data_IF_281040103557
#
_entry.id   IF_281040103557
#
_cell.length_a   1.000
_cell.length_b   1.000
_cell.length_c   1.000
_cell.angle_alpha   90.00
_cell.angle_beta   90.00
_cell.angle_gamma   90.00
#
_symmetry.space_group_name_H-M   'P 1'
#
loop_
_entity.id
_entity.type
_entity.pdbx_description
1 polymer ?
#
# COMPACT_ATOMS: atom_id res chain seq x y z
N UNK A 1 45.28 44.72 44.82
CA UNK A 1 46.11 45.28 43.69
C UNK A 1 45.31 44.63 43.10
N UNK A 2 44.41 45.07 42.32
CA UNK A 2 44.43 45.97 41.04
C UNK A 2 44.60 45.32 39.59
N UNK A 3 43.76 44.70 38.88
CA UNK A 3 43.27 45.18 37.85
C UNK A 3 43.95 44.82 36.19
N UNK A 4 43.91 44.00 35.07
CA UNK A 4 42.12 44.72 34.52
C UNK A 4 42.79 43.64 32.95
N UNK A 5 41.45 43.00 32.52
CA UNK A 5 40.38 43.06 31.38
C UNK A 5 41.51 43.31 30.00
N UNK A 6 41.59 42.40 29.15
CA UNK A 6 40.68 42.83 27.68
C UNK A 6 41.01 41.58 26.70
N UNK A 7 39.48 41.09 26.99
CA UNK A 7 39.39 39.95 25.85
C UNK A 7 38.76 41.04 24.76
N UNK A 8 38.95 40.65 23.11
CA UNK A 8 38.63 41.42 22.18
C UNK A 8 37.83 40.21 21.25
N UNK A 9 36.58 40.37 21.47
CA UNK A 9 35.82 39.06 20.27
C UNK A 9 34.96 39.96 19.41
N UNK A 10 35.79 39.28 18.26
CA UNK A 10 35.23 39.65 16.93
C UNK A 10 34.05 38.85 16.28
N UNK A 11 32.94 39.94 16.26
CA UNK A 11 31.91 39.37 15.40
C UNK A 11 32.29 39.34 14.24
N UNK A 12 32.01 38.43 13.50
CA UNK A 12 31.77 38.08 11.88
C UNK A 12 30.24 38.18 11.33
N UNK A 13 29.56 39.09 11.25
CA UNK A 13 28.63 38.62 10.65
C UNK A 13 28.77 38.34 9.08
N UNK A 14 27.75 37.22 8.88
CA UNK A 14 27.92 36.68 8.08
C UNK A 14 26.69 36.93 7.32
N UNK A 15 26.44 37.93 6.34
CA UNK A 15 25.19 37.95 5.14
C UNK A 15 24.79 36.39 4.69
N UNK A 16 23.34 36.12 4.92
CA UNK A 16 22.89 34.50 4.52
C UNK A 16 21.74 35.56 3.54
N UNK A 17 22.24 35.67 1.98
CA UNK A 17 20.93 35.82 0.99
C UNK A 17 20.24 34.71 0.89
N UNK A 18 18.65 35.19 0.65
CA UNK A 18 17.50 34.57 0.81
C UNK A 18 17.54 34.04 -0.55
N UNK A 19 17.82 33.13 -1.06
CA UNK A 19 17.43 32.25 -2.40
C UNK A 19 16.12 31.58 -2.09
N UNK A 20 14.87 32.54 -2.19
CA UNK A 20 14.09 32.24 -2.35
C UNK A 20 13.25 31.05 -3.50
N UNK A 21 13.76 29.86 -3.69
CA UNK A 21 13.30 28.71 -3.77
C UNK A 21 11.69 28.64 -4.24
N UNK A 22 11.14 29.20 -5.57
CA UNK A 22 10.53 29.07 -5.53
C UNK A 22 9.60 27.83 -6.31
N UNK A 23 8.58 27.80 -4.91
CA UNK A 23 8.09 26.05 -5.07
C UNK A 23 7.34 25.83 -6.12
N UNK A 24 7.86 25.43 -7.25
CA UNK A 24 6.75 24.89 -8.44
C UNK A 24 6.00 23.90 -7.95
N UNK A 25 4.71 24.35 -8.10
CA UNK A 25 3.72 23.28 -8.02
C UNK A 25 3.59 22.16 -8.86
N UNK A 26 3.71 21.04 -7.72
CA UNK A 26 3.99 19.67 -8.46
C UNK A 26 3.12 19.37 -9.23
N UNK A 27 2.98 18.57 -10.31
CA UNK A 27 1.87 18.36 -11.63
C UNK A 27 0.90 17.26 -10.53
N UNK A 28 2.22 16.06 -10.03
CA UNK A 28 1.13 15.29 -8.86
C UNK A 28 1.97 14.25 -8.38
N UNK A 29 1.72 13.40 -7.84
CA UNK A 29 2.54 12.03 -6.63
C UNK A 29 2.52 10.81 -7.66
N UNK A 30 3.62 10.00 -7.82
CA UNK A 30 4.04 9.25 -8.27
C UNK A 30 4.12 8.16 -6.95
N UNK A 31 3.68 6.86 -6.96
CA UNK A 31 3.67 6.29 -6.25
C UNK A 31 4.42 4.84 -6.51
N UNK A 32 5.84 4.77 -6.59
CA UNK A 32 5.94 3.19 -7.27
C UNK A 32 6.30 2.14 -5.83
N UNK A 33 5.55 0.95 -6.48
CA UNK A 33 5.27 -0.06 -5.68
C UNK A 33 5.32 -1.15 -6.74
N UNK A 34 6.25 -2.27 -5.97
CA UNK A 34 6.80 -3.67 -6.29
C UNK A 34 6.52 -4.23 -5.77
N UNK A 35 5.79 -5.29 -6.35
CA UNK A 35 5.42 -6.69 -5.26
C UNK A 35 5.80 -7.92 -5.83
N UNK A 36 6.00 -8.75 -5.04
CA UNK A 36 6.43 -10.58 -5.15
C UNK A 36 8.07 -10.67 -5.21
N UNK A 37 8.73 -9.40 -4.21
CA UNK A 37 10.01 -9.04 -3.93
C UNK A 37 10.26 -10.54 -2.38
N UNK A 38 11.01 -10.16 -1.33
CA UNK A 38 12.62 -9.70 -2.06
C UNK A 38 13.14 -11.28 -3.01
N UNK A 39 13.67 -10.50 -4.03
CA UNK A 39 14.43 -11.63 -5.12
C UNK A 39 15.77 -11.13 -5.74
N UNK A 40 16.47 -11.79 -6.75
CA UNK A 40 17.72 -11.56 -7.06
C UNK A 40 17.65 -10.22 -7.62
N UNK A 41 16.56 -10.22 -8.81
CA UNK A 41 15.94 -8.93 -9.12
C UNK A 41 15.84 -7.69 -8.86
N UNK A 42 15.71 -7.72 -7.45
CA UNK A 42 14.75 -6.88 -6.24
C UNK A 42 16.45 -5.99 -5.94
N UNK A 43 17.49 -6.56 -6.20
CA UNK A 43 18.67 -5.80 -5.81
C UNK A 43 19.14 -4.79 -7.25
N UNK A 44 18.71 -5.11 -8.73
CA UNK A 44 19.03 -4.19 -9.61
C UNK A 44 18.16 -3.00 -9.40
N UNK A 45 16.73 -3.23 -9.28
CA UNK A 45 15.86 -2.40 -9.55
C UNK A 45 16.21 -1.31 -8.30
N UNK A 46 16.31 -1.87 -7.15
CA UNK A 46 16.92 -1.06 -5.65
C UNK A 46 17.69 0.06 -6.39
N UNK A 47 19.03 -0.14 -6.81
CA UNK A 47 20.06 0.25 -7.98
C UNK A 47 20.00 1.29 -8.68
N UNK A 48 18.87 1.13 -9.68
CA UNK A 48 18.14 1.91 -10.40
C UNK A 48 17.82 3.36 -9.95
N UNK A 49 16.44 3.08 -8.52
CA UNK A 49 16.21 3.70 -7.69
C UNK A 49 17.00 4.72 -6.85
N UNK A 50 17.81 4.12 -6.70
CA UNK A 50 18.88 5.05 -5.95
C UNK A 50 19.51 5.91 -6.44
N UNK A 51 20.31 5.23 -7.97
CA UNK A 51 20.80 5.51 -9.02
C UNK A 51 19.94 7.02 -9.17
N UNK A 52 18.37 7.03 -9.47
CA UNK A 52 17.83 8.09 -9.76
C UNK A 52 17.27 8.95 -8.59
N UNK A 53 17.54 8.63 -7.07
CA UNK A 53 17.34 9.13 -6.39
C UNK A 53 15.94 9.35 -5.96
N UNK A 54 15.22 8.48 -5.78
CA UNK A 54 13.84 8.16 -5.41
C UNK A 54 13.48 6.71 -4.51
N UNK A 55 12.67 7.21 -3.66
CA UNK A 55 12.45 6.24 -2.77
C UNK A 55 10.69 4.98 -3.39
N UNK A 56 10.51 3.76 -3.10
CA UNK A 56 9.55 3.46 -3.43
C UNK A 56 9.18 2.08 -2.44
N UNK A 57 7.67 2.06 -2.31
CA UNK A 57 7.47 0.76 -1.81
C UNK A 57 7.27 -0.92 -1.86
N UNK A 58 7.71 -1.79 -1.54
CA UNK A 58 7.86 -2.59 -1.64
C UNK A 58 7.23 -4.03 -0.98
N UNK A 59 6.07 -4.46 -1.33
CA UNK A 59 5.11 -5.41 -0.85
C UNK A 59 5.80 -6.73 -1.26
N UNK A 60 6.38 -7.51 -0.22
CA UNK A 60 7.19 -8.26 -0.03
C UNK A 60 6.36 -9.98 0.51
N UNK A 61 6.68 -10.64 0.24
CA UNK A 61 6.41 -12.55 -0.01
C UNK A 61 7.43 -12.94 0.62
N UNK A 62 7.74 -13.10 2.07
CA UNK A 62 9.25 -13.86 2.88
C UNK A 62 9.28 -15.28 2.26
N UNK A 63 8.18 -15.83 1.84
CA UNK A 63 8.58 -17.53 1.38
C UNK A 63 9.52 -17.74 0.57
N UNK A 64 10.87 -16.46 -0.36
CA UNK A 64 11.60 -16.17 -0.97
C UNK A 64 12.87 -16.36 -0.28
N UNK A 65 12.77 -16.00 1.48
CA UNK A 65 13.77 -16.39 2.28
C UNK A 65 14.11 -17.48 2.52
N UNK A 66 12.72 -18.10 2.18
CA UNK A 66 12.90 -19.96 2.80
C UNK A 66 13.30 -20.77 1.71
N UNK A 67 13.67 -20.09 0.79
CA UNK A 67 13.84 -20.59 -0.99
C UNK A 67 12.78 -21.56 -1.14
N UNK A 68 11.23 -21.41 -1.03
CA UNK A 68 10.36 -22.02 -2.06
C UNK A 68 9.37 -20.89 -2.46
N UNK A 69 9.57 -19.96 -3.41
CA UNK A 69 9.03 -19.28 -4.03
C UNK A 69 9.14 -19.05 -5.36
N UNK A 70 9.66 -20.34 -5.97
CA UNK A 70 10.20 -20.89 -7.28
C UNK A 70 10.75 -19.54 -8.42
N UNK A 71 11.15 -18.44 -7.74
CA UNK A 71 12.20 -17.46 -8.49
C UNK A 71 13.81 -17.59 -8.11
N UNK A 72 14.41 -16.97 -8.94
CA UNK A 72 16.10 -16.44 -8.42
C UNK A 72 15.90 -15.83 -7.15
N UNK A 73 16.25 -16.34 -6.13
CA UNK A 73 15.76 -15.85 -4.40
C UNK A 73 17.17 -16.36 -3.59
N UNK A 74 18.15 -17.18 -4.34
CA UNK A 74 19.32 -17.08 -3.23
C UNK A 74 19.94 -15.66 -2.70
N UNK A 75 20.07 -14.71 -3.02
CA UNK A 75 20.33 -13.22 -2.56
C UNK A 75 19.07 -12.71 -2.00
N UNK A 76 17.44 -12.71 -2.11
CA UNK A 76 16.30 -12.79 -1.02
C UNK A 76 17.13 -11.60 0.24
N UNK A 77 17.62 -12.77 1.01
CA UNK A 77 18.08 -11.79 2.33
C UNK A 77 18.84 -10.27 1.93
N UNK A 78 19.87 -10.52 0.88
CA UNK A 78 20.82 -9.21 0.41
C UNK A 78 19.94 -8.52 0.32
N UNK A 79 18.32 -8.76 -0.74
CA UNK A 79 18.03 -7.39 -1.24
C UNK A 79 17.15 -6.73 -0.41
N UNK A 80 16.40 -7.82 0.60
CA UNK A 80 15.90 -6.94 1.96
C UNK A 80 16.06 -6.30 2.66
N UNK A 81 17.84 -6.61 2.93
CA UNK A 81 18.18 -5.83 3.98
C UNK A 81 19.02 -4.61 3.05
N UNK A 82 19.06 -4.65 1.29
CA UNK A 82 19.54 -3.40 0.28
C UNK A 82 18.26 -2.35 0.60
N UNK A 83 16.96 -2.72 0.48
CA UNK A 83 15.75 -2.29 0.11
C UNK A 83 15.64 -0.97 1.85
N UNK A 84 15.64 -1.95 2.71
CA UNK A 84 15.76 -1.39 4.05
C UNK A 84 17.13 -0.16 4.40
N UNK A 85 18.26 -0.49 4.08
CA UNK A 85 19.70 0.19 4.35
C UNK A 85 18.98 1.45 3.20
N UNK A 86 18.66 1.19 2.12
CA UNK A 86 18.43 2.51 0.77
C UNK A 86 17.46 3.13 1.55
N UNK A 87 16.56 2.90 2.23
CA UNK A 87 15.40 3.83 2.73
C UNK A 87 13.86 3.50 1.89
N UNK A 88 13.90 2.51 1.12
CA UNK A 88 12.50 1.89 0.60
C UNK A 88 11.57 1.63 1.77
N UNK A 89 10.45 1.64 1.73
CA UNK A 89 9.36 1.15 2.87
C UNK A 89 9.02 -0.14 1.81
N UNK A 90 9.53 -1.23 3.30
CA UNK A 90 8.84 -2.76 3.13
C UNK A 90 7.64 -2.55 3.69
N UNK A 91 6.79 -3.23 2.94
CA UNK A 91 5.22 -3.49 3.36
C UNK A 91 5.15 -5.28 2.78
N UNK A 92 3.69 -5.50 3.81
CA UNK A 92 3.13 -6.36 3.50
C UNK A 92 2.23 -7.53 2.65
N UNK A 93 2.74 -8.40 1.69
CA UNK A 93 1.91 -9.36 0.91
C UNK A 93 1.70 -9.98 0.79
N UNK A 94 1.70 -10.78 1.99
CA UNK A 94 1.27 -12.10 2.51
C UNK A 94 2.51 -12.80 2.56
N UNK A 95 2.75 -14.07 3.37
CA UNK A 95 4.16 -14.85 2.98
C UNK A 95 4.10 -15.58 1.96
N UNK A 96 3.35 -16.39 1.46
CA UNK A 96 3.11 -17.27 -0.04
C UNK A 96 2.37 -16.80 -0.97
N UNK A 97 2.24 -15.26 -1.07
CA UNK A 97 1.07 -14.84 -2.17
C UNK A 97 -0.21 -15.53 -2.55
N UNK A 98 -1.05 -16.38 -1.31
CA UNK A 98 -1.66 -16.99 -1.20
C UNK A 98 -1.64 -18.49 -2.02
N UNK A 99 -0.59 -19.06 -2.58
CA UNK A 99 -0.23 -19.84 -3.44
C UNK A 99 -0.50 -21.34 -2.37
N UNK A 100 -0.47 -21.47 -1.23
CA UNK A 100 -1.16 -22.43 -0.23
C UNK A 100 -2.78 -22.85 -0.87
N UNK A 101 -3.39 -22.17 -1.69
CA UNK A 101 -4.62 -22.23 -1.72
C UNK A 101 -5.06 -22.71 -3.37
N UNK A 102 -3.67 -22.60 -3.97
CA UNK A 102 -3.32 -23.06 -5.49
C UNK A 102 -3.23 -24.56 -5.22
N UNK A 103 -2.44 -25.49 -4.12
CA UNK A 103 -2.61 -26.53 -4.07
C UNK A 103 -3.26 -27.34 -3.39
N UNK A 104 -3.11 -28.45 -3.37
CA UNK A 104 -3.66 -29.46 -2.47
C UNK A 104 -3.00 -29.80 -0.93
N UNK A 105 -1.44 -29.71 -1.01
CA UNK A 105 -0.96 -29.61 0.36
C UNK A 105 0.11 -28.63 0.06
N UNK A 106 0.48 -27.67 0.61
CA UNK A 106 1.38 -26.41 0.60
C UNK A 106 2.43 -26.94 1.83
N UNK A 107 3.58 -26.64 0.68
CA UNK A 107 5.21 -26.88 0.74
C UNK A 107 5.91 -26.53 -0.08
N UNK A 108 7.38 -27.14 -0.12
CA UNK A 108 8.67 -26.45 -0.66
C UNK A 108 8.46 -26.32 -2.23
N UNK A 109 7.43 -26.86 -3.09
CA UNK A 109 7.19 -27.06 -4.08
C UNK A 109 5.58 -26.67 -4.96
N UNK A 110 5.17 -26.25 -4.19
CA UNK A 110 3.92 -25.45 -4.23
C UNK A 110 4.10 -24.59 -5.36
N UNK A 111 4.70 -23.12 -5.18
CA UNK A 111 5.26 -22.24 -6.04
C UNK A 111 5.23 -22.77 -7.67
N UNK A 112 6.43 -23.47 -7.60
CA UNK A 112 6.19 -24.32 -9.23
C UNK A 112 5.18 -25.21 -9.43
N UNK A 113 4.61 -26.05 -8.62
CA UNK A 113 3.32 -26.68 -8.78
C UNK A 113 1.81 -25.27 -9.20
N UNK A 114 1.82 -24.33 -8.63
CA UNK A 114 1.18 -23.56 -9.12
C UNK A 114 1.51 -22.73 -10.32
N UNK A 115 2.95 -22.17 -10.52
CA UNK A 115 3.36 -21.59 -11.57
C UNK A 115 3.00 -22.85 -12.84
N UNK A 116 2.89 -23.95 -12.78
CA UNK A 116 2.58 -25.26 -13.83
C UNK A 116 1.44 -24.89 -14.52
N UNK A 117 0.26 -25.01 -13.50
CA UNK A 117 -0.86 -24.91 -14.01
C UNK A 117 -1.47 -23.34 -13.86
N UNK A 118 -1.03 -22.50 -13.71
CA UNK A 118 -1.31 -20.94 -13.40
C UNK A 118 -2.57 -20.43 -12.92
N UNK A 119 -2.79 -21.33 -12.18
CA UNK A 119 -4.13 -21.38 -11.32
C UNK A 119 -3.78 -20.44 -10.25
N UNK A 120 -3.07 -19.74 -10.21
CA UNK A 120 -2.87 -18.63 -9.13
C UNK A 120 -3.88 -17.65 -8.84
N UNK A 121 -5.02 -17.27 -9.99
CA UNK A 121 -6.04 -16.78 -9.38
C UNK A 121 -7.58 -17.55 -9.30
N UNK A 122 -7.20 -18.36 -9.15
CA UNK A 122 -8.55 -19.73 -9.12
C UNK A 122 -8.50 -19.77 -7.16
N UNK A 123 -9.68 -19.94 -7.23
CA UNK A 123 -9.47 -20.42 -5.12
C UNK A 123 -8.60 -19.63 -4.72
N UNK A 124 -8.47 -18.74 -4.99
CA UNK A 124 -6.80 -18.13 -4.36
C UNK A 124 -7.01 -17.56 -2.72
N UNK A 125 -8.46 -17.11 -2.61
CA UNK A 125 -8.77 -16.79 -1.05
C UNK A 125 -9.95 -17.97 -0.35
N UNK A 126 -9.87 -18.41 0.43
CA UNK A 126 -10.90 -20.14 0.82
C UNK A 126 -11.26 -19.51 2.43
N UNK A 127 -10.35 -20.26 3.65
CA UNK A 127 -10.58 -19.64 4.67
C UNK A 127 -9.65 -17.72 4.87
N UNK A 128 -11.22 -16.65 4.79
CA UNK A 128 -10.55 -15.76 5.23
C UNK A 128 -9.55 -15.71 6.62
N UNK A 129 -9.50 -16.50 7.27
CA UNK A 129 -8.69 -16.45 8.60
C UNK A 129 -7.37 -17.23 9.00
N UNK A 130 -7.30 -18.36 8.39
CA UNK A 130 -6.09 -18.98 7.53
C UNK A 130 -5.39 -17.77 6.52
N UNK A 131 -6.28 -17.33 5.62
CA UNK A 131 -5.34 -16.02 4.46
C UNK A 131 -4.81 -15.18 5.33
N UNK A 132 -5.90 -14.15 6.26
CA UNK A 132 -5.10 -13.35 6.82
C UNK A 132 -4.01 -13.56 7.90
N UNK A 133 -3.99 -14.89 8.36
CA UNK A 133 -2.94 -15.65 8.61
C UNK A 133 -1.72 -15.18 8.32
N UNK A 134 -1.36 -15.30 6.62
CA UNK A 134 -0.66 -15.18 5.81
C UNK A 134 0.01 -14.14 6.35
N UNK A 135 -0.06 -12.63 6.76
CA UNK A 135 0.27 -11.57 6.65
C UNK A 135 1.18 -11.36 8.24
N UNK A 136 0.34 -12.34 8.93
CA UNK A 136 1.11 -12.78 10.75
C UNK A 136 2.18 -13.30 10.17
N UNK A 137 2.32 -14.65 9.08
CA UNK A 137 3.41 -15.14 9.28
C UNK A 137 4.61 -14.26 8.62
N UNK A 138 4.35 -13.99 7.21
CA UNK A 138 4.77 -13.05 6.49
C UNK A 138 6.19 -11.88 7.99
N UNK A 139 5.32 -11.07 8.49
CA UNK A 139 6.17 -10.90 9.79
C UNK A 139 7.00 -11.70 10.44
N UNK A 140 6.69 -12.53 10.86
CA UNK A 140 7.50 -13.86 11.59
C UNK A 140 8.80 -14.35 10.78
N UNK A 141 8.56 -14.43 9.28
CA UNK A 141 9.95 -14.89 8.71
C UNK A 141 10.29 -13.57 8.11
N UNK A 142 10.12 -12.64 7.87
CA UNK A 142 10.93 -11.32 7.96
C UNK A 142 11.71 -11.45 9.05
N UNK A 143 11.36 -11.20 10.52
CA UNK A 143 11.96 -10.94 11.52
C UNK A 143 13.18 -11.65 12.25
N UNK A 144 12.68 -13.63 11.99
CA UNK A 144 13.74 -14.45 11.70
C UNK A 144 14.91 -14.37 10.80
N UNK A 145 14.96 -13.80 9.85
CA UNK A 145 15.69 -13.81 8.83
C UNK A 145 16.52 -12.66 9.38
N UNK A 146 16.08 -11.08 9.79
CA UNK A 146 16.46 -10.30 10.02
C UNK A 146 16.01 -9.73 11.48
N UNK A 147 16.90 -9.78 12.06
CA UNK A 147 15.87 -10.16 13.66
C UNK A 147 16.03 -8.49 13.95
N UNK A 148 16.43 -7.28 13.85
CA UNK A 148 16.55 -6.11 13.29
C UNK A 148 15.66 -5.54 12.89
N UNK A 149 15.00 -5.95 11.94
CA UNK A 149 14.25 -5.62 11.10
C UNK A 149 13.14 -4.23 11.34
N UNK A 150 12.51 -4.59 12.95
CA UNK A 150 11.95 -3.63 13.34
C UNK A 150 12.41 -2.52 14.12
N UNK A 151 14.15 -2.15 13.90
CA UNK A 151 14.54 -1.31 14.27
C UNK A 151 14.79 0.12 12.90
N UNK A 152 14.44 -0.50 12.00
CA UNK A 152 14.20 0.66 10.40
C UNK A 152 13.06 1.47 10.73
N UNK A 153 13.02 2.85 10.82
CA UNK A 153 11.42 3.25 10.73
C UNK A 153 10.86 3.03 9.16
N UNK A 154 11.78 2.24 8.35
CA UNK A 154 11.01 2.21 6.89
C UNK A 154 10.41 0.75 7.19
N UNK A 155 10.31 0.13 7.61
CA UNK A 155 9.82 -1.82 8.02
C UNK A 155 8.33 -1.19 8.28
N UNK A 156 7.69 -1.38 7.51
CA UNK A 156 6.44 -0.83 7.68
C UNK A 156 5.19 -2.20 7.53
N UNK A 157 5.37 -3.49 7.22
CA UNK A 157 4.76 -4.59 7.33
C UNK A 157 3.94 -4.58 8.19
N UNK A 158 3.86 -4.31 9.21
CA UNK A 158 2.42 -4.91 10.24
C UNK A 158 1.59 -3.44 10.24
N UNK A 159 1.91 -2.24 9.32
CA UNK A 159 0.98 -0.92 9.28
C UNK A 159 0.57 -1.16 7.60
N UNK A 160 0.91 -1.35 6.86
CA UNK A 160 0.53 -1.24 5.29
C UNK A 160 0.45 -3.02 4.33
N UNK A 161 -0.60 -2.86 3.90
CA UNK A 161 -0.30 -4.17 3.35
C UNK A 161 -1.10 -3.97 1.69
N UNK A 162 -0.74 -5.20 0.79
CA UNK A 162 -1.90 -5.51 -0.67
C UNK A 162 -2.24 -6.65 -0.37
N UNK A 163 -3.49 -7.31 -1.07
CA UNK A 163 -3.33 -8.27 -1.28
C UNK A 163 -3.03 -8.64 -2.35
N UNK A 164 -2.41 -10.54 -2.23
CA UNK A 164 -2.19 -10.97 -4.05
C UNK A 164 -3.92 -10.73 -4.40
N UNK A 165 -2.99 -10.36 -6.12
CA UNK A 165 -4.17 -10.49 -6.94
C UNK A 165 -5.25 -9.15 -6.94
N UNK A 166 -5.28 -8.71 -6.13
CA UNK A 166 -6.74 -8.02 -5.94
C UNK A 166 -6.45 -6.77 -5.50
N UNK A 167 -7.01 -5.50 -6.46
CA UNK A 167 -6.97 -4.03 -6.58
C UNK A 167 -7.87 -3.51 -5.19
N UNK A 168 -7.04 -3.97 -4.23
CA UNK A 168 -7.82 -3.88 -2.94
C UNK A 168 -7.99 -2.55 -2.15
N UNK A 169 -8.87 -1.71 -1.22
CA UNK A 169 -8.65 -0.85 -0.69
C UNK A 169 -9.13 -0.87 0.66
N UNK A 170 -8.61 -0.54 1.57
CA UNK A 170 -8.64 -0.28 2.76
C UNK A 170 -8.00 0.89 3.38
N UNK A 171 -8.64 2.50 2.88
CA UNK A 171 -7.44 3.54 3.33
C UNK A 171 -7.91 3.92 4.38
N UNK A 172 -9.31 4.68 4.43
CA UNK A 172 -10.29 5.31 5.67
C UNK A 172 -11.44 4.91 5.91
N UNK A 173 -12.23 5.31 7.33
CA UNK A 173 -13.69 4.32 7.08
C UNK A 173 -14.50 4.91 5.73
N UNK A 174 -14.14 6.16 5.23
CA UNK A 174 -14.93 6.49 4.01
C UNK A 174 -13.83 6.30 2.30
N UNK A 175 -13.26 6.01 2.63
CA UNK A 175 -12.06 5.49 1.69
C UNK A 175 -12.30 3.85 1.52
N UNK A 176 -12.90 2.94 1.01
CA UNK A 176 -12.59 1.49 0.53
C UNK A 176 -12.95 1.31 -0.75
N UNK A 177 -12.76 -0.07 -1.31
CA UNK A 177 -12.92 -0.06 -2.41
C UNK A 177 -13.02 -1.99 -2.51
N UNK A 178 -13.22 -2.92 -3.12
CA UNK A 178 -13.05 -4.06 -3.31
C UNK A 178 -13.11 -4.37 -4.94
N UNK A 179 -11.99 -5.33 -5.17
CA UNK A 179 -11.37 -5.83 -6.70
C UNK A 179 -12.31 -7.11 -6.88
N UNK A 180 -13.64 -6.99 -7.29
CA UNK A 180 -15.01 -7.52 -7.61
C UNK A 180 -14.64 -8.75 -8.51
N UNK A 181 -13.60 -8.83 -8.84
CA UNK A 181 -13.48 -9.83 -10.20
C UNK A 181 -12.41 -10.20 -10.15
N UNK A 182 -11.66 -10.00 -9.00
CA UNK A 182 -10.12 -10.25 -8.76
C UNK A 182 -9.55 -11.39 -9.02
N UNK A 183 -10.58 -12.56 -8.12
CA UNK A 183 -9.88 -14.10 -7.87
C UNK A 183 -11.45 -14.99 -8.62
N UNK A 184 -11.18 -16.00 -9.05
CA UNK A 184 -12.26 -16.25 -9.84
C UNK A 184 -12.95 -17.88 -8.61
N UNK A 185 -13.56 -18.66 -9.00
CA UNK A 185 -14.09 -20.04 -8.19
C UNK A 185 -13.53 -21.54 -9.46
N UNK A 186 -13.74 -21.10 -10.71
CA UNK A 186 -13.75 -21.51 -12.45
C UNK A 186 -12.66 -21.44 -12.93
N UNK A 187 -13.41 -20.19 -14.00
CA UNK A 187 -12.26 -19.38 -14.89
C UNK A 187 -11.40 -18.63 -14.92
N UNK A 188 -10.22 -18.61 -15.65
CA UNK A 188 -8.95 -17.64 -15.31
C UNK A 188 -9.97 -16.55 -16.51
N UNK A 189 -10.26 -14.80 -16.39
CA UNK A 189 -10.47 -13.69 -17.09
C UNK A 189 -9.89 -14.33 -18.75
N UNK A 190 -9.75 -14.48 -19.23
CA UNK A 190 -8.95 -14.91 -20.62
C UNK A 190 -9.85 -16.08 -21.10
N UNK A 191 -10.29 -17.56 -20.36
CA UNK A 191 -10.74 -18.24 -20.78
C UNK A 191 -12.18 -18.27 -21.30
N UNK A 192 -12.56 -19.05 -22.40
CA UNK A 192 -13.73 -19.83 -23.05
C UNK A 192 -14.93 -19.46 -21.89
N UNK A 193 -15.75 -18.46 -21.67
CA UNK A 193 -16.75 -19.13 -20.51
C UNK A 193 -16.75 -17.79 -19.70
N UNK A 194 -15.75 -17.58 -19.62
CA UNK A 194 -15.58 -16.80 -18.08
C UNK A 194 -16.65 -15.61 -17.72
N UNK A 195 -17.33 -15.19 -16.77
CA UNK A 195 -18.18 -14.61 -16.38
C UNK A 195 -18.02 -13.81 -14.76
N UNK A 196 -17.94 -12.68 -15.08
CA UNK A 196 -17.72 -11.63 -13.73
C UNK A 196 -19.10 -11.17 -13.49
N UNK A 197 -20.14 -11.65 -12.43
CA UNK A 197 -20.86 -10.80 -11.95
C UNK A 197 -20.63 -9.88 -10.63
N UNK A 198 -20.30 -8.39 -10.57
CA UNK A 198 -20.26 -7.63 -9.33
C UNK A 198 -21.44 -8.02 -8.82
N UNK A 199 -22.30 -7.60 -8.75
CA UNK A 199 -23.25 -8.15 -7.41
C UNK A 199 -23.62 -9.68 -7.00
N UNK A 200 -22.77 -10.21 -7.39
CA UNK A 200 -22.65 -11.88 -6.62
C UNK A 200 -21.60 -12.38 -7.29
N UNK A 201 -20.39 -11.90 -6.40
CA UNK A 201 -18.61 -12.20 -6.74
C UNK A 201 -18.86 -13.45 -6.47
N UNK A 202 -17.55 -13.86 -6.64
CA UNK A 202 -16.62 -15.46 -6.52
C UNK A 202 -16.97 -15.81 -5.05
N UNK A 203 -16.59 -16.80 -4.67
CA UNK A 203 -16.53 -17.10 -3.33
C UNK A 203 -15.06 -16.66 -2.77
N UNK A 204 -13.93 -16.77 -4.08
CA UNK A 204 -12.60 -15.89 -3.18
C UNK A 204 -12.82 -14.70 -3.32
N UNK A 205 -13.66 -14.16 -4.26
CA UNK A 205 -13.77 -12.47 -3.95
C UNK A 205 -14.15 -11.87 -2.34
N UNK A 206 -15.41 -13.02 -2.08
CA UNK A 206 -16.12 -12.73 -0.70
C UNK A 206 -14.79 -12.80 -0.25
N UNK A 207 -14.17 -13.67 0.26
CA UNK A 207 -12.96 -14.27 1.19
C UNK A 207 -12.02 -13.12 1.46
N UNK A 208 -11.61 -13.09 0.30
CA UNK A 208 -10.58 -11.67 -0.11
C UNK A 208 -11.38 -10.10 0.55
N UNK A 209 -12.16 -10.37 0.46
CA UNK A 209 -13.28 -8.79 1.32
C UNK A 209 -13.17 -9.44 3.04
N UNK A 210 -12.96 -10.21 2.91
CA UNK A 210 -13.14 -10.72 4.54
C UNK A 210 -11.83 -10.80 5.07
N UNK A 211 -10.50 -11.06 4.47
CA UNK A 211 -9.49 -11.18 4.73
C UNK A 211 -8.99 -9.44 4.89
N UNK A 212 -9.12 -8.72 4.47
CA UNK A 212 -9.25 -6.99 4.43
C UNK A 212 -9.93 -6.49 5.19
N UNK A 213 -10.97 -7.10 5.56
CA UNK A 213 -11.65 -6.32 6.87
C UNK A 213 -10.84 -6.97 8.62
N UNK A 214 -10.13 -8.16 7.79
CA UNK A 214 -9.67 -8.91 9.09
C UNK A 214 -8.15 -8.10 9.39
N UNK A 215 -7.15 -7.46 8.49
CA UNK A 215 -6.45 -6.52 8.24
C UNK A 215 -6.44 -5.32 8.81
N UNK A 216 -7.66 -5.02 8.42
CA UNK A 216 -8.10 -3.71 9.29
C UNK A 216 -8.57 -3.26 9.88
N UNK A 217 -9.16 -4.02 10.77
CA UNK A 217 -9.16 -4.53 12.41
C UNK A 217 -8.25 -4.71 12.83
N UNK A 218 -6.75 -5.27 12.81
CA UNK A 218 -5.80 -5.03 13.13
C UNK A 218 -4.91 -4.09 12.99
N UNK A 219 -5.01 -2.98 12.27
CA UNK A 219 -4.69 -2.01 12.10
C UNK A 219 -3.87 -1.77 10.67
N UNK A 220 -4.16 -1.73 10.07
CA UNK A 220 -3.63 -1.97 8.35
C UNK A 220 -4.25 -1.18 7.66
N UNK A 221 -3.89 -0.44 6.93
CA UNK A 221 -4.07 0.14 5.85
C UNK A 221 -4.17 -0.97 4.45
N UNK A 222 -4.87 -1.07 3.78
CA UNK A 222 -4.70 -1.67 2.16
C UNK A 222 -4.72 -0.88 1.01
N UNK A 223 -3.70 -0.85 -0.10
CA UNK A 223 -3.99 0.12 -0.88
C UNK A 223 -3.65 -0.87 -2.26
N UNK A 224 -4.55 -0.51 -3.05
CA UNK A 224 -4.47 -1.23 -4.48
C UNK A 224 -3.37 -0.07 -5.39
N UNK A 225 -3.73 0.09 -6.92
CA UNK A 225 -3.27 0.80 -7.79
C UNK A 225 -4.15 1.24 -8.36
N UNK A 226 -3.46 2.51 -9.33
CA UNK A 226 -3.86 2.91 -10.32
C UNK A 226 -3.74 2.30 -11.80
N UNK A 227 -2.19 2.03 -12.28
CA UNK A 227 -1.87 1.61 -13.30
C UNK A 227 -0.90 0.42 -12.98
N UNK A 228 -0.43 -0.44 -13.69
CA UNK A 228 0.03 -1.46 -14.04
C UNK A 228 1.00 -1.75 -14.83
N UNK A 229 2.25 -1.11 -14.41
CA UNK A 229 3.45 -1.67 -15.44
C UNK A 229 3.79 -3.37 -15.91
N UNK A 230 3.19 -3.64 -16.87
CA UNK A 230 3.31 -5.21 -17.45
C UNK A 230 3.47 -5.12 -18.50
N UNK A 231 4.07 -6.54 -18.69
CA UNK A 231 3.75 -6.72 -20.44
C UNK A 231 2.62 -6.18 -20.92
N UNK A 232 3.08 -5.26 -22.19
CA UNK A 232 1.93 -4.85 -23.59
C UNK A 232 1.52 -6.27 -24.25
N UNK A 233 2.53 -7.35 -24.33
CA UNK A 233 2.04 -8.72 -24.56
C UNK A 233 2.32 -9.93 -23.91
N UNK A 234 1.54 -10.73 -22.97
CA UNK A 234 2.21 -11.74 -22.24
C UNK A 234 2.17 -12.88 -23.04
N UNK A 235 1.59 -13.11 -24.84
CA UNK A 235 1.42 -14.37 -25.23
C UNK A 235 3.02 -14.38 -26.16
N UNK A 236 3.91 -13.73 -26.13
CA UNK A 236 5.00 -13.65 -26.70
C UNK A 236 5.95 -14.65 -26.07
N UNK A 237 6.78 -15.18 -27.23
CA UNK A 237 7.85 -16.01 -25.97
C UNK A 237 9.12 -15.52 -25.04
N UNK A 238 9.79 -13.87 -25.13
CA UNK A 238 9.99 -13.44 -24.00
C UNK A 238 9.30 -12.30 -23.36
N UNK A 239 7.94 -12.25 -22.65
CA UNK A 239 6.68 -11.12 -22.59
C UNK A 239 7.45 -10.39 -21.93
N UNK A 240 8.70 -10.22 -20.75
CA UNK A 240 8.80 -9.10 -20.15
C UNK A 240 9.46 -8.24 -21.25
N UNK A 241 9.90 -8.72 -22.10
CA UNK A 241 10.79 -7.65 -23.03
C UNK A 241 9.66 -6.68 -23.90
N UNK A 242 8.56 -7.28 -23.69
CA UNK A 242 7.28 -6.15 -24.41
C UNK A 242 6.62 -5.03 -22.95
N UNK A 243 7.20 -4.74 -21.78
CA UNK A 243 7.06 -4.25 -20.86
C UNK A 243 7.13 -2.85 -21.51
N UNK A 244 5.91 -1.95 -21.01
CA UNK A 244 5.67 -0.73 -21.73
C UNK A 244 6.56 0.76 -21.98
N UNK A 245 7.40 1.12 -22.40
CA UNK A 245 8.68 1.70 -22.96
C UNK A 245 7.99 3.11 -21.87
N UNK A 246 9.67 4.01 -21.52
CA UNK A 246 9.17 5.04 -20.46
C UNK A 246 8.32 5.57 -20.79
N UNK A 247 8.42 6.72 -21.78
CA UNK A 247 7.58 7.63 -22.82
C UNK A 247 5.84 7.32 -22.59
N UNK A 248 5.73 5.86 -23.33
CA UNK A 248 3.95 5.96 -23.57
C UNK A 248 3.90 5.39 -21.76
N UNK A 249 4.64 4.65 -21.29
CA UNK A 249 3.94 4.56 -19.52
C UNK A 249 3.88 5.88 -18.91
N UNK A 250 4.66 7.08 -18.59
CA UNK A 250 4.06 8.23 -18.68
C UNK A 250 3.15 8.82 -19.10
N UNK A 251 2.70 8.29 -20.23
CA UNK A 251 1.44 9.06 -21.10
C UNK A 251 0.27 8.13 -20.27
N UNK A 252 0.95 7.00 -19.49
CA UNK A 252 -0.38 6.18 -18.86
C UNK A 252 -0.79 6.85 -17.22
N UNK A 253 0.37 7.07 -16.49
CA UNK A 253 0.60 7.87 -15.64
C UNK A 253 -0.23 9.05 -15.98
N UNK A 254 -0.13 9.99 -17.13
CA UNK A 254 -1.12 11.57 -17.23
C UNK A 254 -2.06 11.03 -17.28
N UNK A 255 -2.54 10.13 -17.34
CA UNK A 255 -4.42 9.26 -18.47
C UNK A 255 -4.72 9.05 -17.03
N UNK A 256 -4.15 8.75 -15.72
CA UNK A 256 -4.68 7.99 -14.41
C UNK A 256 -4.88 9.17 -13.53
N UNK A 257 -3.79 10.06 -13.72
CA UNK A 257 -3.96 11.69 -12.66
C UNK A 257 -5.60 11.77 -12.71
N UNK A 258 -6.00 11.75 -11.62
CA UNK A 258 -7.45 12.11 -11.00
C UNK A 258 -8.50 12.07 -12.18
N UNK A 259 -8.46 10.28 -12.54
CA UNK A 259 -9.34 9.80 -13.69
C UNK A 259 -9.62 9.17 -13.31
N UNK A 260 -9.90 8.34 -12.10
CA UNK A 260 -10.23 7.36 -10.99
C UNK A 260 -10.52 5.92 -11.78
N UNK A 261 -8.61 5.52 -12.05
CA UNK A 261 -8.37 4.90 -12.57
C UNK A 261 -8.72 3.39 -12.20
N UNK A 262 -8.51 3.30 -10.92
CA UNK A 262 -8.94 1.57 -10.19
C UNK A 262 -10.56 1.20 -11.02
N UNK A 263 -11.36 2.05 -11.72
CA UNK A 263 -12.84 1.48 -12.24
C UNK A 263 -12.25 1.28 -13.49
N UNK A 264 -11.51 1.78 -14.21
CA UNK A 264 -11.08 2.36 -15.64
C UNK A 264 -10.38 1.25 -16.23
N UNK A 265 -9.00 0.46 -15.42
CA UNK A 265 -8.01 -0.35 -15.57
C UNK A 265 -8.86 -1.93 -16.59
N UNK A 266 -7.86 -2.15 -17.13
CA UNK A 266 -7.75 -3.82 -17.66
C UNK A 266 -6.68 -3.95 -17.15
N UNK A 267 -6.21 -5.50 -17.29
CA UNK A 267 -7.92 -6.50 -17.26
C UNK A 267 -8.99 -6.30 -16.42
N UNK A 268 -9.94 -6.88 -16.59
CA UNK A 268 -11.23 -6.75 -15.71
C UNK A 268 -11.15 -7.46 -13.69
N UNK A 269 -9.97 -8.16 -13.70
CA UNK A 269 -9.69 -8.69 -12.16
C UNK A 269 -8.52 -7.62 -11.40
N UNK A 270 -8.25 -6.52 -12.33
CA UNK A 270 -7.52 -5.37 -12.17
C UNK A 270 -8.08 -4.19 -11.77
N UNK A 271 -9.82 -4.57 -11.56
CA UNK A 271 -10.86 -3.29 -11.38
C UNK A 271 -11.04 -3.34 -10.10
N UNK A 272 -11.05 -1.87 -9.17
CA UNK A 272 -12.05 -1.71 -8.26
C UNK A 272 -13.12 -1.11 -8.47
N UNK A 273 -14.13 -2.02 -8.53
CA UNK A 273 -15.55 -1.78 -9.32
C UNK A 273 -16.17 -0.17 -8.60
N UNK A 274 -16.19 0.06 -7.05
CA UNK A 274 -16.84 0.98 -6.40
C UNK A 274 -16.02 1.86 -5.71
N UNK A 275 -14.95 2.09 -6.58
CA UNK A 275 -13.81 2.76 -5.52
C UNK A 275 -14.45 3.96 -6.17
N UNK A 276 -14.30 5.28 -4.18
CA UNK A 276 -14.79 5.99 -4.41
C UNK A 276 -14.15 7.41 -5.33
N UNK A 277 -14.37 7.71 -6.85
CA UNK A 277 -13.81 8.09 -7.33
C UNK A 277 -14.09 9.82 -7.15
N UNK A 278 -13.01 10.64 -6.59
CA UNK A 278 -12.76 11.91 -6.10
C UNK A 278 -12.84 12.11 -4.67
N UNK A 279 -12.04 10.73 -3.88
CA UNK A 279 -11.83 10.80 -3.22
C UNK A 279 -10.34 11.49 -2.29
N UNK A 280 -10.62 12.45 -1.38
CA UNK A 280 -9.91 13.45 -1.42
C UNK A 280 -8.17 12.95 -1.10
N UNK A 281 -8.13 11.75 -0.79
CA UNK A 281 -6.55 11.41 -0.60
C UNK A 281 -5.92 10.78 -1.63
N UNK A 282 -7.08 10.59 -2.74
CA UNK A 282 -6.48 10.24 -3.81
C UNK A 282 -5.95 11.55 -5.11
N UNK A 283 -6.53 12.42 -4.45
CA UNK A 283 -6.33 13.53 -5.68
C UNK A 283 -4.31 13.53 -5.93
N UNK A 284 -4.68 14.12 -6.99
CA UNK A 284 -3.32 14.44 -7.56
C UNK A 284 -2.30 13.25 -7.48
N UNK A 285 -2.93 12.14 -7.11
CA UNK A 285 -1.72 10.63 -7.26
C UNK A 285 -1.88 9.65 -8.05
N UNK A 286 -1.34 8.96 -8.15
CA UNK A 286 -1.12 7.54 -9.12
C UNK A 286 -0.08 6.31 -8.27
N UNK A 287 -0.68 5.57 -7.73
CA UNK A 287 -0.09 4.34 -7.59
C UNK A 287 0.33 4.02 -8.80
N UNK A 288 1.78 3.05 -8.90
CA UNK A 288 2.16 2.40 -9.75
C UNK A 288 2.18 0.89 -9.14
N UNK A 289 1.50 -0.03 -9.89
CA UNK A 289 2.08 -1.82 -9.69
C UNK A 289 2.89 -1.79 -10.91
N UNK A 290 4.13 -2.58 -10.11
CA UNK A 290 5.00 -3.50 -10.87
C UNK A 290 5.42 -4.83 -10.15
N UNK A 291 6.39 -5.37 -10.61
CA UNK A 291 7.15 -6.72 -10.18
C UNK A 291 8.26 -6.75 -10.74
N UNK A 292 9.65 -6.43 -9.81
CA UNK A 292 10.77 -6.70 -9.79
C UNK A 292 10.99 -8.11 -10.65
N UNK A 293 10.59 -9.06 -10.94
CA UNK A 293 10.85 -9.88 -12.19
C UNK A 293 10.47 -10.07 -13.07
N UNK A 294 9.83 -9.15 -13.37
CA UNK A 294 9.94 -8.66 -14.92
C UNK A 294 11.41 -7.36 -15.08
N UNK A 295 12.30 -7.07 -14.31
CA UNK A 295 13.66 -6.53 -14.29
C UNK A 295 14.87 -7.54 -14.29
N UNK A 296 14.70 -8.25 -14.59
CA UNK A 296 15.14 -9.49 -14.82
C UNK A 296 16.09 -10.08 -15.86
N UNK A 297 17.01 -10.99 -16.19
CA UNK A 297 17.10 -11.75 -17.71
C UNK A 297 16.76 -12.90 -17.14
N UNK A 298 16.25 -13.56 -17.55
CA UNK A 298 15.48 -15.31 -16.87
C UNK A 298 14.26 -15.42 -17.86
N UNK A 299 13.72 -16.16 -16.76
CA UNK A 299 12.52 -17.50 -17.35
C UNK A 299 11.47 -16.53 -17.98
N UNK A 300 11.39 -15.21 -18.17
CA UNK A 300 10.41 -14.28 -18.62
C UNK A 300 11.19 -13.13 -20.00
N UNK A 301 12.03 -13.21 -19.75
CA UNK A 301 12.69 -12.36 -21.35
C UNK A 301 14.42 -11.33 -20.37
N UNK A 302 14.84 -11.02 -20.99
CA UNK A 302 15.54 -9.99 -21.03
C UNK A 302 15.18 -8.64 -20.24
N UNK A 303 14.67 -9.17 -19.14
CA UNK A 303 14.08 -7.63 -18.31
C UNK A 303 15.44 -7.00 -17.63
N UNK A 304 16.57 -7.24 -17.14
CA UNK A 304 17.22 -6.66 -16.67
C UNK A 304 18.23 -5.92 -18.27
N UNK A 305 18.41 -6.47 -18.55
CA UNK A 305 19.04 -5.97 -19.78
C UNK A 305 18.13 -4.63 -21.01
N UNK A 306 17.17 -5.36 -21.20
CA UNK A 306 15.43 -4.45 -21.42
C UNK A 306 14.79 -3.09 -20.49
N UNK A 307 14.15 -3.39 -19.40
CA UNK A 307 13.73 -2.86 -18.49
C UNK A 307 14.25 -1.58 -17.36
N UNK A 308 15.60 -2.48 -16.88
CA UNK A 308 15.80 -1.54 -15.80
C UNK A 308 16.43 0.11 -16.51
N UNK A 309 16.64 0.37 -17.64
CA UNK A 309 16.76 1.58 -18.90
C UNK A 309 15.58 1.80 -19.05
N UNK A 310 14.61 1.53 -18.51
CA UNK A 310 12.96 2.41 -18.65
C UNK A 310 12.43 2.47 -17.71
N UNK A 311 13.10 2.15 -16.58
CA UNK A 311 12.50 2.30 -14.74
C UNK A 311 13.64 3.69 -14.94
N UNK A 312 14.65 3.58 -14.91
CA UNK A 312 15.80 5.19 -15.15
C UNK A 312 14.98 6.15 -15.61
N UNK A 313 14.53 5.77 -17.20
CA UNK A 313 14.31 6.75 -17.85
C UNK A 313 13.00 7.54 -18.15
N UNK A 314 11.91 6.46 -17.15
CA UNK A 314 10.47 6.96 -16.69
C UNK A 314 11.27 7.66 -15.43
N UNK A 315 11.38 7.65 -14.34
CA UNK A 315 11.93 8.46 -13.25
C UNK A 315 12.43 9.64 -13.87
N UNK A 316 13.47 9.87 -14.56
CA UNK A 316 13.85 10.62 -15.15
C UNK A 316 13.02 11.65 -16.21
N UNK A 317 12.19 11.25 -16.71
CA UNK A 317 11.25 11.72 -17.58
C UNK A 317 10.27 12.57 -16.86
N UNK A 318 9.32 11.49 -15.96
CA UNK A 318 8.05 12.07 -14.51
C UNK A 318 8.64 13.34 -13.99
N UNK A 319 9.74 13.23 -13.33
CA UNK A 319 11.03 14.14 -12.61
C UNK A 319 10.56 15.85 -13.67
N UNK A 320 11.24 15.73 -14.94
CA UNK A 320 11.13 16.77 -15.54
C UNK A 320 9.85 17.06 -15.95
N UNK A 321 8.63 16.65 -15.99
CA UNK A 321 7.03 16.68 -16.22
C UNK A 321 6.42 17.15 -15.15
N UNK A 322 7.29 17.35 -13.86
CA UNK A 322 7.26 18.08 -13.11
C UNK A 322 5.95 17.29 -11.62
N UNK A 323 6.18 15.29 -11.96
CA UNK A 323 6.05 14.86 -10.89
C UNK A 323 6.95 14.49 -10.05
N UNK A 324 6.73 14.45 -8.78
CA UNK A 324 7.16 13.64 -7.64
C UNK A 324 7.28 12.39 -6.95
N UNK A 325 8.11 11.53 -6.57
CA UNK A 325 8.23 10.52 -6.67
C UNK A 325 7.94 10.50 -4.68
N UNK A 326 6.90 9.45 -4.12
CA UNK A 326 6.91 9.49 -2.74
C UNK A 326 6.78 7.77 -2.26
N UNK A 327 6.53 7.35 -1.22
CA UNK A 327 6.45 5.84 -0.34
C UNK A 327 4.73 6.06 0.25
N UNK A 328 4.60 4.54 -0.05
CA UNK A 328 3.26 4.15 0.34
C UNK A 328 2.55 4.81 1.77
N UNK A 329 3.78 4.93 2.86
CA UNK A 329 3.52 5.69 4.37
C UNK A 329 3.63 7.10 4.16
N UNK A 330 3.50 7.84 3.28
CA UNK A 330 3.03 8.82 3.06
C UNK A 330 2.07 9.51 2.27
N UNK A 331 0.98 8.46 1.85
CA UNK A 331 0.50 8.36 0.96
C UNK A 331 -1.12 9.24 1.40
N UNK A 332 -1.62 8.72 2.82
CA UNK A 332 -1.94 9.66 3.68
C UNK A 332 -0.46 10.00 4.47
N UNK A 333 -1.03 11.49 4.26
CA UNK A 333 0.09 12.29 5.03
C UNK A 333 0.09 12.75 6.59
N UNK A 334 1.47 12.18 6.94
CA UNK A 334 2.03 11.78 8.30
C UNK A 334 1.29 13.57 9.08
N UNK A 335 0.88 13.27 10.46
CA UNK A 335 0.69 14.36 11.06
C UNK A 335 1.91 15.14 11.58
N UNK A 336 1.98 16.47 11.24
CA UNK A 336 3.15 17.31 11.01
C UNK A 336 2.89 18.60 12.48
N UNK A 337 3.67 19.00 12.80
CA UNK A 337 3.60 20.53 13.84
C UNK A 337 3.86 21.60 13.06
N UNK A 338 3.06 22.33 13.54
CA UNK A 338 3.15 23.96 12.80
C UNK A 338 1.93 23.55 11.51
N UNK A 339 1.95 22.26 10.44
CA UNK A 339 0.49 22.70 9.31
C UNK A 339 -0.54 23.42 9.60
N UNK A 340 -1.03 23.61 9.05
CA UNK A 340 -2.70 24.00 8.71
C UNK A 340 -3.39 22.77 8.26
N UNK A 341 -4.29 22.56 8.61
CA UNK A 341 -5.27 21.76 8.61
C UNK A 341 -6.77 22.14 8.40
N UNK A 342 -7.76 22.00 6.96
CA UNK A 342 -8.90 22.75 7.03
C UNK A 342 -9.76 21.08 7.99
N UNK A 343 -11.05 21.50 8.00
CA UNK A 343 -11.90 20.30 8.64
C UNK A 343 -12.21 19.31 7.33
N UNK A 344 -12.23 17.99 7.51
CA UNK A 344 -11.96 17.12 6.96
C UNK A 344 -10.91 16.63 6.01
N UNK A 345 -9.40 17.41 6.55
CA UNK A 345 -8.37 16.75 5.96
C UNK A 345 -8.20 15.36 7.17
N UNK A 346 -7.79 14.60 6.51
CA UNK A 346 -7.16 12.99 7.04
C UNK A 346 -5.66 13.14 7.48
N UNK A 347 -5.08 12.88 8.29
CA UNK A 347 -3.71 12.18 8.77
C UNK A 347 -3.28 10.85 9.51
N UNK A 348 -1.94 10.48 8.97
CA UNK A 348 -1.76 9.34 9.62
C UNK A 348 -1.25 9.79 11.68
N UNK A 349 -0.91 9.15 11.83
CA UNK A 349 -0.40 9.79 13.68
C UNK A 349 -0.43 8.44 14.33
N UNK A 350 0.75 7.53 14.32
CA UNK A 350 1.35 6.37 14.89
C UNK A 350 0.40 5.20 14.47
N UNK A 351 0.11 5.24 12.76
CA UNK A 351 -0.25 3.76 12.49
C UNK A 351 -1.86 4.39 12.44
N UNK A 352 -2.39 5.36 12.89
CA UNK A 352 -3.81 5.44 13.35
C UNK A 352 -4.66 6.56 12.10
N UNK A 353 -4.88 6.37 11.17
CA UNK A 353 -5.87 7.46 10.60
C UNK A 353 -6.75 8.40 11.21
N UNK A 354 -6.47 9.95 11.18
CA UNK A 354 -7.58 11.00 11.83
C UNK A 354 -8.26 12.08 10.64
N UNK A 355 -9.30 12.16 10.79
CA UNK A 355 -9.92 13.49 10.32
C UNK A 355 -10.03 14.70 11.23
N UNK A 356 -9.39 15.71 10.73
CA UNK A 356 -10.04 17.31 11.05
C UNK A 356 -11.16 17.27 11.46
N UNK A 357 -11.47 17.68 12.71
CA UNK A 357 -12.75 18.01 13.46
C UNK A 357 -13.31 19.84 12.57
N UNK A 358 -12.03 20.40 12.79
CA UNK A 358 -12.10 21.64 12.79
C UNK A 358 -11.11 22.47 11.73
N UNK A 359 -10.58 22.94 11.45
CA UNK A 359 -9.82 24.37 10.79
C UNK A 359 -8.97 24.53 11.91
N UNK A 360 -7.41 24.01 11.79
CA UNK A 360 -6.61 24.85 12.53
C UNK A 360 -5.25 24.32 12.50
N UNK A 361 -3.88 25.27 13.40
CA UNK A 361 -2.81 24.73 12.88
C UNK A 361 -2.13 23.72 14.30
N UNK A 362 -1.74 23.07 13.95
CA UNK A 362 -1.06 21.26 14.91
C UNK A 362 -0.02 22.13 15.67
N UNK A 363 -0.52 21.51 17.04
CA UNK A 363 0.47 22.11 17.86
C UNK A 363 0.86 20.63 18.23
N UNK A 364 2.13 20.58 19.07
CA UNK A 364 2.74 19.68 19.56
C UNK A 364 1.59 18.90 20.79
N UNK A 365 1.42 19.26 21.36
CA UNK A 365 0.51 19.07 22.78
C UNK A 365 -0.83 18.74 22.26
N UNK A 366 -1.60 18.68 21.05
CA UNK A 366 -2.29 18.73 20.59
C UNK A 366 -2.77 17.81 18.93
N UNK A 367 -1.92 16.38 19.26
CA UNK A 367 -2.09 15.96 18.49
C UNK A 367 -3.05 14.46 18.39
N UNK A 368 -3.15 14.24 17.35
CA UNK A 368 -4.17 13.02 17.27
C UNK A 368 -4.69 11.95 18.35
N UNK A 369 -5.75 12.19 18.46
CA UNK A 369 -5.35 11.01 19.70
C UNK A 369 -7.33 9.92 20.21
N UNK A 370 -7.49 8.84 21.00
CA UNK A 370 -8.85 8.62 20.96
C UNK A 370 -9.51 9.61 22.20
N UNK A 371 -9.56 10.99 22.88
CA UNK A 371 -9.67 11.99 23.22
C UNK A 371 -9.43 12.98 22.78
N UNK A 372 -8.89 13.34 21.55
CA UNK A 372 -8.66 14.93 20.74
C UNK A 372 -10.33 15.05 21.00
N UNK A 373 -10.27 16.29 20.47
CA UNK A 373 -11.55 17.27 20.23
C UNK A 373 -11.60 17.84 18.54
N UNK A 374 -9.71 18.07 18.27
CA UNK A 374 -9.60 18.46 16.85
C UNK A 374 -9.68 17.28 16.00
N UNK A 375 -9.65 16.29 16.36
CA UNK A 375 -9.95 14.65 15.54
C UNK A 375 -10.20 13.78 16.10
N UNK A 376 -11.36 13.06 14.69
CA UNK A 376 -11.84 11.49 14.80
C UNK A 376 -11.23 10.72 14.76
N UNK A 377 -11.07 9.25 15.09
CA UNK A 377 -10.56 8.20 14.23
C UNK A 377 -10.98 7.93 13.22
N UNK A 378 -10.42 7.74 11.78
CA UNK A 378 -11.31 7.38 11.12
C UNK A 378 -10.24 6.26 9.78
N UNK A 379 -9.96 5.47 10.93
CA UNK A 379 -9.53 4.22 10.24
C UNK A 379 -10.26 3.15 9.83
N UNK A 380 -10.16 2.44 8.30
CA UNK A 380 -10.90 1.49 7.58
C UNK A 380 -11.73 0.70 8.61
N UNK A 381 -11.35 0.25 9.82
CA UNK A 381 -12.00 -0.40 10.53
C UNK A 381 -13.46 -0.97 10.88
N UNK A 382 -13.27 -2.08 11.09
CA UNK A 382 -15.54 -2.17 11.44
C UNK A 382 -15.35 -2.85 12.37
N UNK A 383 -14.70 -2.83 13.66
CA UNK A 383 -14.58 -3.20 15.29
C UNK A 383 -15.43 -1.53 15.56
N UNK A 384 -15.73 -1.40 16.93
CA UNK A 384 -16.21 -0.10 17.72
C UNK A 384 -15.06 0.23 17.64
N UNK A 385 -14.99 1.64 17.84
CA UNK A 385 -13.52 2.10 18.29
C UNK A 385 -13.79 3.19 18.90
N UNK A 386 -13.10 3.87 19.77
CA UNK A 386 -13.16 4.89 20.49
C UNK A 386 -12.72 6.62 19.54
N UNK A 387 -13.69 7.46 19.85
CA UNK A 387 -13.35 8.70 19.03
C UNK A 387 -13.69 8.62 17.23
N UNK A 388 -14.57 7.47 17.42
CA UNK A 388 -14.93 8.14 15.44
C UNK A 388 -15.76 8.53 15.33
N UNK A 389 -16.19 9.19 14.55
CA UNK A 389 -17.66 10.09 14.09
C UNK A 389 -18.27 9.15 12.72
N UNK A 390 -19.05 8.41 13.57
CA UNK A 390 -19.91 7.25 13.26
C UNK A 390 -21.71 8.02 12.63
N UNK A 391 -21.76 7.29 11.63
CA UNK A 391 -22.98 7.66 10.15
C UNK A 391 -24.39 6.80 11.21
N UNK A 392 -25.32 7.15 10.89
CA UNK A 392 -26.25 6.38 11.20
C UNK A 392 -26.43 5.30 9.47
N UNK A 393 -26.64 4.11 9.97
CA UNK A 393 -26.29 2.92 9.04
C UNK A 393 -24.98 2.30 8.99
N UNK A 394 -24.15 2.94 9.42
CA UNK A 394 -22.73 1.94 9.84
C UNK A 394 -23.08 0.78 10.72
N UNK A 395 -22.67 -0.18 10.62
CA UNK A 395 -22.32 -1.74 11.44
C UNK A 395 -21.08 -1.51 12.03
N UNK A 396 -20.96 -1.78 12.80
CA UNK A 396 -19.48 -2.29 14.13
C UNK A 396 -19.85 -3.28 14.42
N UNK A 397 -18.88 -3.79 14.92
CA UNK A 397 -18.72 -5.50 15.65
C UNK A 397 -18.27 -5.28 17.01
N UNK A 398 -18.88 -5.61 18.62
CA UNK A 398 -18.30 -4.73 19.85
C UNK A 398 -18.75 -6.49 20.63
N UNK A 399 -17.67 -7.00 21.30
CA UNK A 399 -17.11 -8.07 22.19
C UNK A 399 -18.72 -9.39 21.17
N UNK A 400 -17.77 -9.50 19.68
CA UNK A 400 -18.49 -10.74 19.28
C UNK A 400 -19.59 -10.34 18.89
N UNK A 401 -20.63 -9.39 18.90
CA UNK A 401 -21.96 -9.02 18.58
C UNK A 401 -21.86 -7.96 17.58
N UNK A 402 -23.12 -8.10 16.57
CA UNK A 402 -22.64 -6.79 15.84
C UNK A 402 -23.67 -5.73 16.19
N UNK A 403 -23.35 -4.80 15.63
CA UNK A 403 -24.80 -3.48 16.17
C UNK A 403 -24.60 -2.28 14.97
N UNK A 404 -25.97 -1.73 14.67
CA UNK A 404 -26.47 -1.21 13.45
C UNK A 404 -26.36 0.20 14.40
N UNK A 405 -25.59 1.39 13.51
CA UNK A 405 -25.65 2.76 14.46
C UNK A 405 -27.40 3.49 14.11
N UNK A 406 -28.19 4.28 15.15
CA UNK A 406 -28.92 4.61 14.61
C UNK A 406 -28.91 6.01 14.59
N UNK A 407 -28.50 7.04 15.14
CA UNK A 407 -27.99 8.19 15.10
C UNK A 407 -26.51 9.06 14.77
N UNK A 408 -25.89 9.63 14.16
CA UNK A 408 -24.42 9.86 13.85
C UNK A 408 -24.12 10.66 15.45
N UNK A 409 -22.98 10.05 15.76
CA UNK A 409 -22.29 10.53 16.57
C UNK A 409 -20.89 10.12 16.86
N UNK A 410 -20.01 11.04 17.62
CA UNK A 410 -18.65 10.56 17.75
C UNK A 410 -18.61 10.10 19.21
N UNK A 411 -17.90 8.71 18.65
CA UNK A 411 -17.98 7.71 19.88
C UNK A 411 -16.81 8.00 21.21
N UNK A 412 -17.67 7.77 22.53
CA UNK A 412 -16.79 7.88 23.52
C UNK A 412 -16.93 6.48 24.88
N UNK A 413 -15.71 6.84 25.22
CA UNK A 413 -15.31 5.41 26.30
C UNK A 413 -16.52 5.01 27.17
N UNK A 414 -17.37 5.66 27.37
CA UNK A 414 -18.99 5.53 28.68
C UNK A 414 -19.98 5.52 27.29
N UNK A 415 -19.25 5.35 25.94
CA UNK A 415 -20.93 5.06 25.16
C UNK A 415 -20.98 3.67 24.07
N UNK A 416 -20.70 2.74 24.85
CA UNK A 416 -20.74 1.39 23.98
C UNK A 416 -21.62 0.91 23.60
N UNK A 417 -21.40 -0.34 22.48
CA UNK A 417 -22.73 -0.81 21.87
C UNK A 417 -23.78 -1.39 22.63
N UNK A 418 -23.22 -1.83 23.51
CA UNK A 418 -23.74 -3.17 24.50
C UNK A 418 -25.13 -2.17 25.80
N UNK A 419 -24.20 -0.36 25.85
CA UNK A 419 -24.83 -0.04 26.92
C UNK A 419 -26.07 0.95 26.25
N UNK A 420 -25.55 1.76 24.90
CA UNK A 420 -26.20 2.66 24.35
C UNK A 420 -27.63 2.21 23.36
N UNK A 421 -28.57 1.65 24.03
CA UNK A 421 -29.58 1.22 23.41
C UNK A 421 -29.99 2.31 21.53
N UNK A 422 -30.15 3.81 22.38
CA UNK A 422 -30.70 4.96 21.64
C UNK A 422 -29.51 5.08 20.26
N UNK A 423 -28.34 4.91 20.94
CA UNK A 423 -27.26 4.99 19.36
C UNK A 423 -26.89 3.61 18.54
N UNK A 424 -27.59 2.51 18.90
CA UNK A 424 -27.28 1.48 18.53
C UNK A 424 -28.53 0.29 18.63
N UNK A 425 -28.39 -0.45 17.44
CA UNK A 425 -29.59 -1.61 17.73
C UNK A 425 -28.89 -3.34 17.57
N UNK A 426 -28.82 -3.83 18.18
CA UNK A 426 -28.39 -5.04 17.95
C UNK A 426 -28.80 -5.85 16.51
N UNK A 427 -27.84 -6.61 16.07
CA UNK A 427 -28.48 -7.12 14.82
C UNK A 427 -28.12 -8.75 14.67
#
# INVERSE_FOLDING_TARGET
MKLNKLAIATLVSAALSQYAFAQTDTKGTIYLTFDDGPINASIDVINVLNQEEVKATFYFNAWHLDGIGDENEDRALEALKLALDSGHIVANHSYDHMVHNCVEEFGPNSAAECNATGDHQINSYQDPAYDASMFAENLSVLEKYLPNITSYPNYKANEFARLPYTNGWRVTKDFKADGLCATSDDLKPWEPGYSCDTANPSNSVKAAIAVQNILANNGYQTHGWDVDWAPENWGIAMPANSLTEAEPFLGYVDSALNTCAPTTINPINSKAQEFPCGTPLHADKVIVLTHEFLFEDGKRGMGATQNLPKLAKFIQLAKQAGYVFDTMDNYTPNWQVGNNYSAGDYVLHLGTVYQAVTSHTAQQDWAPSPTSSLWTNADPATNWTQNVSYKQGDVVTYQGLRYLVNVPHVSQADWTPNSQNTLFTAL
#
